data_IF_684560408946
#
_entry.id   IF_684560408946
#
_cell.length_a   1.000
_cell.length_b   1.000
_cell.length_c   1.000
_cell.angle_alpha   90.00
_cell.angle_beta   90.00
_cell.angle_gamma   90.00
#
_symmetry.space_group_name_H-M   'P 1'
#
loop_
_entity.id
_entity.type
_entity.pdbx_description
1 polymer ?
#
# COMPACT_ATOMS: atom_id res chain seq x y z
N UNK A 1 62.81 29.74 -93.45
CA UNK A 1 63.65 29.70 -92.11
C UNK A 1 64.12 28.31 -92.00
N UNK A 2 65.84 28.83 -92.49
CA UNK A 2 66.77 27.89 -92.69
C UNK A 2 67.34 26.68 -91.44
N UNK A 3 66.90 27.89 -90.12
CA UNK A 3 67.32 27.00 -88.90
C UNK A 3 66.47 26.43 -88.07
N UNK A 4 65.03 26.21 -88.52
CA UNK A 4 64.75 25.57 -88.07
C UNK A 4 64.43 23.85 -88.42
N UNK A 5 64.85 24.11 -89.85
CA UNK A 5 64.96 22.69 -90.28
C UNK A 5 66.41 22.02 -90.02
N UNK A 6 67.84 22.83 -89.71
CA UNK A 6 69.02 22.59 -89.01
C UNK A 6 68.67 22.01 -88.34
N UNK A 7 67.71 22.21 -87.08
CA UNK A 7 67.63 21.63 -85.52
C UNK A 7 66.71 20.78 -85.83
N UNK A 8 65.84 20.43 -86.90
CA UNK A 8 64.97 19.46 -86.63
C UNK A 8 65.79 18.21 -87.34
N UNK A 9 66.81 18.47 -88.49
CA UNK A 9 67.82 17.45 -88.71
C UNK A 9 68.46 16.92 -88.13
N UNK A 10 69.22 17.85 -87.10
CA UNK A 10 69.56 17.60 -85.69
C UNK A 10 69.42 16.16 -85.02
N UNK A 11 68.15 16.64 -84.66
CA UNK A 11 67.56 16.02 -83.67
C UNK A 11 66.68 14.54 -84.06
N UNK A 12 66.50 14.72 -85.54
CA UNK A 12 66.25 13.01 -86.22
C UNK A 12 67.90 12.62 -86.40
N UNK A 13 69.10 13.39 -85.86
CA UNK A 13 70.54 12.50 -86.74
C UNK A 13 70.64 11.99 -84.98
N UNK A 14 70.17 12.58 -83.75
CA UNK A 14 70.67 12.30 -82.93
C UNK A 14 69.83 11.00 -82.60
N UNK A 15 68.61 11.11 -82.77
CA UNK A 15 67.23 9.91 -82.26
C UNK A 15 67.68 8.84 -83.09
N UNK A 16 68.29 8.58 -85.11
CA UNK A 16 68.99 7.66 -85.28
C UNK A 16 70.30 7.29 -84.25
N UNK A 17 71.11 7.97 -84.21
CA UNK A 17 72.29 7.61 -83.41
C UNK A 17 71.54 6.65 -82.28
N UNK A 18 70.91 7.33 -81.39
CA UNK A 18 70.53 6.43 -79.91
C UNK A 18 69.60 5.32 -80.37
N UNK A 19 68.78 5.32 -81.12
CA UNK A 19 68.34 3.62 -81.98
C UNK A 19 69.17 3.18 -82.24
N UNK A 20 70.51 3.46 -83.04
CA UNK A 20 71.67 2.67 -83.52
C UNK A 20 72.25 2.02 -82.48
N UNK A 21 72.86 3.03 -80.96
CA UNK A 21 73.18 2.19 -80.27
C UNK A 21 72.36 1.16 -79.31
N UNK A 22 70.99 1.88 -78.93
CA UNK A 22 70.26 0.89 -78.57
C UNK A 22 70.21 -0.53 -79.48
N UNK A 23 70.09 -0.67 -80.45
CA UNK A 23 69.75 -1.52 -81.57
C UNK A 23 71.16 -2.95 -81.38
N UNK A 24 72.41 -1.74 -80.71
CA UNK A 24 73.97 -2.51 -80.70
C UNK A 24 73.93 -3.41 -79.41
N UNK A 25 73.28 -2.28 -78.28
CA UNK A 25 72.89 -2.63 -77.18
C UNK A 25 72.50 -4.08 -77.32
N UNK A 26 71.06 -4.32 -77.60
CA UNK A 26 70.14 -5.30 -77.30
C UNK A 26 70.81 -6.51 -78.16
N UNK A 27 71.72 -5.97 -79.26
CA UNK A 27 72.20 -7.53 -79.87
C UNK A 27 73.50 -7.46 -79.24
N UNK A 28 74.15 -7.10 -78.61
CA UNK A 28 75.39 -6.99 -77.75
C UNK A 28 74.78 -8.20 -76.45
N UNK A 29 73.73 -7.65 -75.52
CA UNK A 29 73.25 -8.62 -74.69
C UNK A 29 72.51 -9.89 -75.38
N UNK A 30 71.81 -9.96 -76.63
CA UNK A 30 71.04 -10.86 -77.34
C UNK A 30 71.94 -12.21 -77.10
N UNK A 31 73.39 -11.55 -77.98
CA UNK A 31 74.69 -12.20 -78.23
C UNK A 31 75.44 -12.60 -76.74
N UNK A 32 75.46 -12.54 -75.70
CA UNK A 32 75.86 -12.66 -74.38
C UNK A 32 74.49 -13.27 -73.30
N UNK A 33 73.56 -12.90 -73.88
CA UNK A 33 71.96 -14.32 -73.56
C UNK A 33 72.61 -15.64 -74.30
N UNK A 34 72.67 -15.25 -75.77
CA UNK A 34 72.92 -16.64 -76.55
C UNK A 34 74.04 -17.39 -76.30
N UNK A 35 74.74 -16.31 -75.71
CA UNK A 35 76.02 -17.10 -75.43
C UNK A 35 76.31 -18.10 -73.91
N UNK A 36 75.50 -17.20 -72.90
CA UNK A 36 75.08 -17.87 -71.50
C UNK A 36 74.24 -18.80 -72.01
N UNK A 37 73.29 -19.30 -72.90
CA UNK A 37 71.92 -19.76 -73.31
C UNK A 37 72.71 -21.09 -73.69
N UNK A 38 73.80 -20.72 -74.82
CA UNK A 38 74.29 -22.03 -75.43
C UNK A 38 75.13 -23.10 -74.90
N UNK A 39 75.41 -22.32 -72.74
CA UNK A 39 76.45 -23.00 -71.72
C UNK A 39 75.58 -24.25 -71.40
N UNK A 40 75.94 -25.69 -71.77
CA UNK A 40 75.26 -26.47 -70.96
C UNK A 40 75.30 -26.77 -69.22
N UNK A 41 76.07 -25.78 -68.72
CA UNK A 41 75.92 -25.82 -67.54
C UNK A 41 74.99 -24.39 -66.85
N UNK A 42 74.74 -23.38 -67.44
CA UNK A 42 73.61 -22.85 -67.30
C UNK A 42 71.86 -22.68 -67.61
N UNK A 43 71.95 -23.98 -68.78
CA UNK A 43 70.60 -24.31 -69.10
C UNK A 43 70.43 -25.56 -68.20
N UNK A 44 71.45 -26.47 -67.17
CA UNK A 44 71.50 -27.26 -66.24
C UNK A 44 71.34 -26.59 -64.88
N UNK A 45 71.32 -25.36 -64.82
CA UNK A 45 70.97 -24.24 -63.54
C UNK A 45 69.46 -24.19 -63.97
N UNK A 46 69.32 -23.15 -64.97
CA UNK A 46 67.66 -23.04 -65.39
C UNK A 46 67.02 -24.01 -64.70
N UNK A 47 67.15 -25.45 -65.46
CA UNK A 47 66.40 -26.47 -65.36
C UNK A 47 66.63 -26.56 -63.39
N UNK A 48 67.48 -26.46 -62.79
CA UNK A 48 67.29 -27.08 -61.36
C UNK A 48 66.15 -26.16 -60.49
N UNK A 49 66.36 -24.54 -61.16
CA UNK A 49 66.06 -23.25 -60.38
C UNK A 49 64.34 -23.34 -60.77
N UNK A 50 63.69 -23.74 -62.17
CA UNK A 50 62.82 -23.81 -62.45
C UNK A 50 61.80 -25.50 -61.13
N UNK A 51 62.47 -26.69 -61.22
CA UNK A 51 62.32 -27.76 -60.41
C UNK A 51 62.08 -27.25 -58.74
N UNK A 52 63.17 -26.12 -58.41
CA UNK A 52 63.31 -25.76 -57.03
C UNK A 52 62.22 -24.67 -56.94
N UNK A 53 61.91 -23.65 -57.78
CA UNK A 53 60.57 -23.24 -57.60
C UNK A 53 58.94 -23.45 -58.14
N UNK A 54 58.95 -24.86 -58.62
CA UNK A 54 57.84 -25.75 -58.55
C UNK A 54 57.94 -26.43 -57.52
N UNK A 55 58.64 -26.78 -56.76
CA UNK A 55 58.59 -27.62 -55.57
C UNK A 55 58.14 -26.45 -54.60
N UNK A 56 58.98 -25.24 -54.28
CA UNK A 56 58.61 -24.49 -53.22
C UNK A 56 56.77 -23.86 -53.45
N UNK A 57 56.40 -24.02 -54.88
CA UNK A 57 55.09 -23.50 -55.53
C UNK A 57 54.14 -25.03 -55.07
N UNK A 58 54.25 -25.80 -54.79
CA UNK A 58 53.84 -27.04 -54.13
C UNK A 58 53.68 -26.99 -53.13
N UNK A 59 54.56 -27.03 -52.57
CA UNK A 59 54.96 -26.74 -51.01
C UNK A 59 53.78 -25.65 -50.27
N UNK A 60 54.11 -24.48 -50.69
CA UNK A 60 53.06 -23.90 -50.36
C UNK A 60 51.63 -23.72 -50.31
N UNK A 61 50.95 -24.49 -51.74
CA UNK A 61 50.17 -24.91 -52.38
C UNK A 61 49.29 -25.80 -51.31
N UNK A 62 50.02 -26.79 -50.62
CA UNK A 62 49.64 -27.98 -50.01
C UNK A 62 49.82 -27.73 -48.03
N UNK A 63 50.52 -26.95 -48.39
CA UNK A 63 50.33 -25.63 -46.81
C UNK A 63 49.33 -25.11 -46.65
N UNK A 64 48.69 -24.37 -47.41
CA UNK A 64 47.34 -23.48 -47.76
C UNK A 64 46.31 -24.38 -47.70
N UNK A 65 46.32 -25.84 -48.00
CA UNK A 65 45.43 -26.17 -48.18
C UNK A 65 45.13 -27.42 -46.84
N UNK A 66 46.24 -27.50 -46.49
CA UNK A 66 46.55 -27.78 -45.41
C UNK A 66 45.82 -27.45 -43.77
N UNK A 67 46.32 -25.42 -44.05
CA UNK A 67 45.90 -24.81 -43.13
C UNK A 67 44.52 -24.26 -43.14
N UNK A 68 44.04 -24.05 -44.61
CA UNK A 68 42.18 -24.43 -44.75
C UNK A 68 41.23 -25.14 -43.99
N UNK A 69 41.98 -27.01 -44.66
CA UNK A 69 40.98 -27.39 -43.40
C UNK A 69 41.53 -27.54 -41.82
N UNK A 70 42.53 -27.12 -41.55
CA UNK A 70 42.34 -26.99 -40.45
C UNK A 70 41.55 -25.73 -39.59
N UNK A 71 41.77 -24.53 -40.72
CA UNK A 71 40.58 -23.52 -40.33
C UNK A 71 38.89 -24.18 -40.23
N UNK A 72 38.35 -24.44 -41.37
CA UNK A 72 37.64 -25.41 -41.66
C UNK A 72 37.00 -26.08 -40.41
N UNK A 73 38.37 -27.26 -39.90
CA UNK A 73 37.79 -28.09 -39.14
C UNK A 73 37.70 -27.44 -37.71
N UNK A 74 38.00 -25.98 -37.73
CA UNK A 74 37.84 -25.29 -35.97
C UNK A 74 36.65 -24.51 -36.25
N UNK A 75 36.92 -24.36 -37.55
CA UNK A 75 35.20 -23.47 -37.76
C UNK A 75 33.56 -24.11 -37.63
N UNK A 76 33.86 -25.82 -37.99
CA UNK A 76 32.55 -26.53 -37.65
C UNK A 76 32.75 -26.73 -36.26
N UNK A 77 33.31 -27.03 -35.43
CA UNK A 77 33.60 -26.85 -33.81
C UNK A 77 33.18 -25.83 -33.28
N UNK A 78 33.41 -24.72 -33.69
CA UNK A 78 32.66 -23.68 -32.85
C UNK A 78 31.52 -23.24 -33.60
N UNK A 79 30.67 -23.12 -34.28
CA UNK A 79 29.57 -23.64 -35.22
C UNK A 79 28.69 -24.56 -34.59
N UNK A 80 29.01 -25.78 -34.24
CA UNK A 80 28.59 -26.74 -33.25
C UNK A 80 28.63 -26.16 -31.66
N UNK A 81 29.28 -25.69 -31.12
CA UNK A 81 29.32 -25.44 -30.14
C UNK A 81 28.63 -24.25 -29.80
N UNK A 82 28.44 -23.08 -30.73
CA UNK A 82 27.53 -22.07 -30.65
C UNK A 82 26.21 -22.83 -30.73
N UNK A 83 25.62 -23.46 -31.57
CA UNK A 83 24.49 -24.04 -31.56
C UNK A 83 23.91 -24.80 -30.27
N UNK A 84 24.99 -25.66 -29.68
CA UNK A 84 24.63 -26.19 -28.16
C UNK A 84 24.12 -25.14 -27.50
N UNK A 85 25.51 -23.97 -26.97
CA UNK A 85 24.90 -22.66 -26.39
C UNK A 85 23.62 -22.01 -26.61
N UNK A 86 23.68 -21.64 -28.11
CA UNK A 86 22.38 -21.06 -27.98
C UNK A 86 20.57 -21.93 -28.22
N UNK A 87 21.23 -23.46 -28.11
CA UNK A 87 19.67 -24.01 -27.35
C UNK A 87 19.98 -24.54 -25.95
N UNK A 88 21.21 -24.17 -24.96
CA UNK A 88 20.79 -24.29 -23.52
C UNK A 88 20.12 -22.86 -23.16
N UNK A 89 21.01 -21.72 -23.95
CA UNK A 89 20.20 -20.53 -23.37
C UNK A 89 18.92 -20.25 -23.87
N UNK A 90 18.11 -20.59 -24.88
CA UNK A 90 16.89 -20.74 -25.32
C UNK A 90 16.18 -21.70 -24.10
N UNK A 91 16.40 -22.86 -23.60
CA UNK A 91 16.14 -23.22 -22.82
C UNK A 91 15.76 -22.67 -21.27
N UNK A 92 16.63 -22.02 -20.68
CA UNK A 92 17.15 -20.99 -19.83
C UNK A 92 16.40 -20.00 -19.71
N UNK A 93 15.85 -19.25 -20.72
CA UNK A 93 14.97 -18.59 -21.11
C UNK A 93 13.47 -18.76 -21.10
N UNK A 94 13.56 -19.70 -21.31
CA UNK A 94 11.72 -20.49 -21.26
C UNK A 94 11.70 -20.48 -20.07
N UNK A 95 12.75 -21.28 -19.38
CA UNK A 95 12.17 -22.10 -17.81
C UNK A 95 11.89 -20.85 -17.00
N UNK A 96 12.92 -19.59 -17.27
CA UNK A 96 12.98 -18.57 -16.49
C UNK A 96 11.29 -17.81 -16.68
N UNK A 97 10.87 -17.79 -17.87
CA UNK A 97 9.95 -17.11 -19.01
C UNK A 97 8.48 -17.95 -18.00
N UNK A 98 8.67 -18.93 -17.87
CA UNK A 98 7.35 -19.86 -17.06
C UNK A 98 7.86 -19.77 -15.57
N UNK A 99 8.80 -19.17 -14.92
CA UNK A 99 9.22 -19.17 -13.46
C UNK A 99 8.14 -17.86 -13.17
N UNK A 100 8.44 -16.88 -14.10
CA UNK A 100 7.84 -15.78 -14.18
C UNK A 100 6.12 -15.11 -14.25
N UNK A 101 5.76 -16.48 -15.02
CA UNK A 101 4.39 -16.33 -15.55
C UNK A 101 3.86 -17.14 -14.27
N UNK A 102 4.10 -18.35 -13.39
CA UNK A 102 3.91 -18.58 -12.27
C UNK A 102 3.68 -17.88 -11.23
N UNK A 103 4.65 -17.03 -10.90
CA UNK A 103 4.72 -15.83 -10.11
C UNK A 103 3.93 -15.09 -10.69
N UNK A 104 3.29 -14.36 -11.58
CA UNK A 104 2.53 -13.34 -12.30
C UNK A 104 1.15 -14.08 -11.80
N UNK A 105 1.11 -15.41 -12.45
CA UNK A 105 -0.46 -15.86 -12.01
C UNK A 105 -0.62 -16.30 -10.41
N UNK A 106 0.20 -15.98 -9.78
CA UNK A 106 0.38 -16.29 -7.90
C UNK A 106 -0.33 -15.10 -7.42
N UNK A 107 0.62 -13.98 -8.32
CA UNK A 107 0.08 -12.41 -7.07
C UNK A 107 -0.53 -11.97 -7.81
N UNK A 108 -1.46 -12.35 -9.06
CA UNK A 108 -2.95 -12.23 -9.72
C UNK A 108 -4.13 -12.59 -8.87
N UNK A 109 -3.89 -14.00 -8.54
CA UNK A 109 -4.89 -15.02 -7.51
C UNK A 109 -4.82 -13.99 -6.06
N UNK A 110 -3.86 -13.70 -5.54
CA UNK A 110 -3.94 -13.36 -4.13
C UNK A 110 -4.22 -11.48 -4.31
N UNK A 111 -4.12 -11.10 -5.67
CA UNK A 111 -4.55 -9.70 -5.83
C UNK A 111 -6.28 -9.55 -6.05
N UNK A 112 -7.08 -10.73 -6.72
CA UNK A 112 -8.18 -10.91 -6.87
C UNK A 112 -9.00 -11.16 -5.51
N UNK A 113 -8.17 -12.07 -4.71
CA UNK A 113 -8.63 -12.58 -3.39
C UNK A 113 -8.96 -11.07 -2.09
N UNK A 114 -8.07 -10.61 -2.72
CA UNK A 114 -8.16 -9.14 -1.91
C UNK A 114 -9.48 -8.23 -2.12
N UNK A 115 -9.67 -8.21 -3.50
CA UNK A 115 -10.40 -7.25 -4.18
C UNK A 115 -11.58 -7.86 -3.15
N UNK A 116 -11.97 -8.90 -3.44
CA UNK A 116 -13.26 -10.06 -3.04
C UNK A 116 -13.67 -9.65 -1.35
N UNK A 117 -12.43 -9.57 -0.34
CA UNK A 117 -12.33 -9.78 0.47
C UNK A 117 -12.89 -8.04 1.02
N UNK A 118 -12.27 -7.04 0.41
CA UNK A 118 -12.74 -5.85 0.31
C UNK A 118 -14.36 -5.60 -0.20
N UNK A 119 -14.40 -5.41 -1.37
CA UNK A 119 -16.33 -5.75 -1.94
C UNK A 119 -16.81 -6.39 -0.34
N UNK A 120 -16.80 -7.92 -0.27
CA UNK A 120 -17.44 -8.31 1.02
C UNK A 120 -17.51 -7.01 1.96
N UNK A 121 -16.50 -6.64 2.60
CA UNK A 121 -16.26 -5.91 3.85
C UNK A 121 -17.35 -4.76 3.70
N UNK A 122 -17.06 -3.75 2.12
CA UNK A 122 -17.95 -2.72 1.48
C UNK A 122 -19.61 -3.32 2.03
N UNK A 123 -19.72 -4.15 0.88
CA UNK A 123 -21.62 -4.60 0.94
C UNK A 123 -21.53 -4.91 2.41
N UNK A 124 -21.06 -5.47 3.58
CA UNK A 124 -21.17 -5.33 4.66
C UNK A 124 -22.10 -3.85 5.31
N UNK A 125 -21.02 -3.35 5.26
CA UNK A 125 -20.73 -1.88 5.56
C UNK A 125 -21.87 -0.90 5.10
N UNK A 126 -22.38 -1.22 3.74
CA UNK A 126 -23.18 -0.48 3.06
C UNK A 126 -24.47 -1.34 3.50
N UNK A 127 -24.73 -2.61 3.87
CA UNK A 127 -26.21 -2.85 4.42
C UNK A 127 -26.20 -2.41 5.93
N UNK A 128 -24.92 -2.56 6.71
CA UNK A 128 -25.16 -2.05 8.14
C UNK A 128 -25.73 -0.52 8.07
N UNK A 129 -24.95 0.48 7.29
CA UNK A 129 -25.32 1.78 6.97
C UNK A 129 -26.27 1.89 6.63
N UNK A 130 -26.85 1.48 5.79
CA UNK A 130 -28.76 1.80 5.32
C UNK A 130 -30.09 0.83 6.40
N UNK A 131 -29.29 0.20 7.28
CA UNK A 131 -30.10 -0.52 8.40
C UNK A 131 -30.07 0.99 9.26
N UNK A 132 -29.01 1.09 9.60
CA UNK A 132 -29.03 2.70 10.62
C UNK A 132 -29.61 4.17 10.11
N UNK A 133 -29.65 4.15 9.07
CA UNK A 133 -30.45 5.38 8.56
C UNK A 133 -32.01 4.92 8.26
N UNK A 134 -32.16 3.80 8.00
CA UNK A 134 -33.84 3.40 8.37
C UNK A 134 -34.32 3.08 9.59
N UNK A 135 -33.15 3.51 10.61
CA UNK A 135 -33.46 3.62 12.09
C UNK A 135 -33.69 5.00 12.54
N UNK A 136 -32.85 5.72 12.18
CA UNK A 136 -32.79 6.87 12.13
C UNK A 136 -34.18 7.40 11.52
N UNK A 137 -34.66 7.31 10.30
CA UNK A 137 -35.57 7.73 9.71
C UNK A 137 -37.01 7.50 10.06
N UNK A 138 -36.98 6.22 11.34
CA UNK A 138 -38.13 5.76 12.06
C UNK A 138 -38.18 6.31 13.16
N UNK A 139 -36.99 6.78 14.24
CA UNK A 139 -36.56 7.74 15.22
C UNK A 139 -37.61 8.72 14.71
N UNK A 140 -37.22 9.55 13.74
CA UNK A 140 -37.65 10.78 12.83
C UNK A 140 -39.24 10.87 12.56
N UNK A 141 -39.91 9.76 12.20
CA UNK A 141 -41.22 9.50 11.96
C UNK A 141 -41.56 9.40 13.62
N UNK A 142 -40.92 8.83 14.32
CA UNK A 142 -41.71 8.73 15.67
C UNK A 142 -42.03 9.81 16.69
N UNK A 143 -40.94 10.66 16.51
CA UNK A 143 -40.47 12.10 17.07
C UNK A 143 -41.69 13.45 16.73
N UNK A 144 -41.67 13.08 15.45
CA UNK A 144 -43.18 14.12 14.72
C UNK A 144 -44.52 13.20 14.81
N UNK A 145 -45.07 12.36 14.99
CA UNK A 145 -45.83 11.44 14.88
C UNK A 145 -47.04 11.60 15.99
N UNK A 146 -47.35 12.72 16.72
CA UNK A 146 -47.86 13.07 17.86
C UNK A 146 -49.36 12.01 18.23
N UNK A 147 -49.90 11.28 16.94
CA UNK A 147 -50.81 10.37 17.24
C UNK A 147 -51.01 9.33 17.96
N UNK A 148 -49.53 8.53 17.27
CA UNK A 148 -49.00 6.90 17.29
C UNK A 148 -48.36 7.16 19.40
N UNK A 149 -49.46 6.55 20.03
CA UNK A 149 -49.03 6.40 21.22
C UNK A 149 -48.29 5.12 21.79
N UNK A 150 -47.95 4.63 20.71
CA UNK A 150 -46.92 2.90 20.94
C UNK A 150 -45.60 3.17 19.85
N UNK A 151 -44.54 3.31 20.47
CA UNK A 151 -43.39 3.27 19.36
C UNK A 151 -43.42 2.08 18.96
N UNK A 152 -42.76 2.07 17.60
CA UNK A 152 -42.52 0.76 16.44
C UNK A 152 -41.89 0.11 17.49
N UNK A 153 -41.82 -1.40 16.48
CA UNK A 153 -41.09 -2.35 17.65
C UNK A 153 -39.33 -2.19 17.55
N UNK A 154 -38.92 -2.00 16.04
CA UNK A 154 -37.86 -1.66 16.09
C UNK A 154 -36.95 -0.47 16.69
N UNK A 155 -37.73 0.13 17.59
CA UNK A 155 -37.20 1.40 18.70
C UNK A 155 -37.54 0.29 20.42
N UNK A 156 -38.37 -0.34 19.90
CA UNK A 156 -38.68 -1.57 21.34
C UNK A 156 -37.29 -2.36 21.89
N UNK A 157 -36.22 -2.70 20.58
CA UNK A 157 -35.13 -3.32 21.00
C UNK A 157 -34.54 -3.50 22.10
N UNK A 158 -33.82 -4.44 22.41
CA UNK A 158 -32.98 -4.20 23.53
C UNK A 158 -31.29 -4.72 23.40
N UNK A 159 -30.50 -4.29 23.49
CA UNK A 159 -29.32 -4.72 23.06
C UNK A 159 -28.76 -5.30 24.48
N UNK A 160 -28.11 -6.57 24.05
CA UNK A 160 -27.31 -7.54 24.91
C UNK A 160 -25.93 -7.69 25.01
N UNK A 161 -25.30 -7.55 26.05
CA UNK A 161 -23.65 -7.31 25.95
C UNK A 161 -23.46 -9.14 25.45
N UNK A 162 -24.19 -10.05 26.55
CA UNK A 162 -23.75 -11.54 26.63
C UNK A 162 -25.50 -12.17 26.42
N UNK A 163 -25.90 -12.21 25.72
CA UNK A 163 -27.45 -12.78 25.93
C UNK A 163 -27.75 -14.23 26.48
N UNK A 164 -26.11 -15.48 26.19
CA UNK A 164 -27.06 -15.90 26.87
C UNK A 164 -26.37 -16.26 27.93
N UNK A 165 -25.78 -15.34 28.99
CA UNK A 165 -25.83 -15.23 30.37
C UNK A 165 -26.11 -14.13 31.03
N UNK A 166 -26.34 -14.85 32.06
CA UNK A 166 -27.00 -14.15 33.53
C UNK A 166 -27.23 -12.95 33.61
N UNK A 167 -27.96 -11.87 34.03
CA UNK A 167 -28.10 -10.68 34.14
C UNK A 167 -27.08 -10.33 35.07
N UNK A 168 -26.31 -9.27 35.08
CA UNK A 168 -25.72 -8.75 35.54
C UNK A 168 -26.10 -7.85 36.95
N UNK A 169 -26.52 -7.97 38.14
CA UNK A 169 -27.14 -7.59 39.19
C UNK A 169 -26.65 -6.18 39.66
N UNK A 170 -25.80 -5.68 39.39
CA UNK A 170 -25.25 -4.09 39.28
C UNK A 170 -26.13 -3.49 38.58
N UNK A 171 -25.47 -4.00 37.29
CA UNK A 171 -26.07 -2.75 36.09
C UNK A 171 -27.92 -2.87 35.82
N UNK A 172 -28.20 -4.12 36.07
CA UNK A 172 -29.42 -4.36 36.40
C UNK A 172 -30.23 -3.30 37.40
N UNK A 173 -29.82 -3.12 38.57
CA UNK A 173 -29.96 -1.96 39.58
C UNK A 173 -29.84 -0.52 39.35
N UNK A 174 -28.56 -0.47 38.83
CA UNK A 174 -28.34 0.84 38.81
C UNK A 174 -27.79 1.29 37.64
N UNK A 175 -27.66 0.30 36.37
CA UNK A 175 -26.96 0.78 35.07
C UNK A 175 -25.95 1.75 34.90
N UNK A 176 -25.15 1.29 36.22
CA UNK A 176 -23.51 1.21 36.26
C UNK A 176 -23.14 -0.07 36.45
N UNK A 177 -21.83 -0.49 36.13
CA UNK A 177 -20.84 -1.78 36.38
C UNK A 177 -19.71 -1.46 36.52
N UNK A 178 -18.98 -1.55 37.57
CA UNK A 178 -17.23 -1.38 37.39
C UNK A 178 -16.86 -1.91 35.95
N UNK A 179 -17.63 -2.98 35.39
CA UNK A 179 -16.17 -3.75 34.88
C UNK A 179 -16.73 -3.50 33.16
N UNK A 180 -18.16 -2.35 32.98
CA UNK A 180 -18.51 -1.91 31.88
C UNK A 180 -18.46 -2.80 30.72
N UNK A 181 -18.18 -3.20 29.21
CA UNK A 181 -18.39 -3.45 28.21
C UNK A 181 -17.47 -4.67 28.37
N UNK A 182 -16.71 -4.88 29.47
CA UNK A 182 -15.88 -6.21 29.86
C UNK A 182 -16.25 -7.12 31.15
N UNK A 183 -17.50 -6.77 31.19
CA UNK A 183 -17.98 -7.66 32.34
C UNK A 183 -18.95 -8.60 31.57
N UNK A 184 -18.68 -10.03 32.28
CA UNK A 184 -19.10 -11.33 31.51
C UNK A 184 -20.60 -11.38 31.83
N UNK A 185 -21.14 -10.85 32.83
CA UNK A 185 -22.59 -10.93 32.64
C UNK A 185 -23.42 -9.59 31.65
N UNK A 186 -24.58 -10.30 31.31
CA UNK A 186 -25.52 -9.84 30.47
C UNK A 186 -25.61 -8.18 31.21
N UNK A 187 -25.49 -7.01 30.12
CA UNK A 187 -25.94 -6.10 30.38
C UNK A 187 -26.90 -5.69 29.29
N UNK A 188 -28.08 -5.19 29.61
CA UNK A 188 -29.58 -5.15 28.66
C UNK A 188 -29.60 -3.79 28.54
N UNK A 189 -29.65 -3.01 26.91
CA UNK A 189 -29.83 -1.82 27.10
C UNK A 189 -30.62 -1.55 26.51
N UNK A 190 -32.06 -0.71 26.64
CA UNK A 190 -32.89 -0.42 25.68
C UNK A 190 -33.08 0.23 24.56
N UNK A 191 -33.21 0.70 23.70
CA UNK A 191 -32.98 1.39 22.25
C UNK A 191 -34.12 2.69 22.83
N UNK A 192 -35.03 2.35 23.56
CA UNK A 192 -36.09 3.63 23.93
C UNK A 192 -36.67 3.59 25.44
N UNK A 193 -36.13 4.42 26.09
CA UNK A 193 -36.98 4.59 27.70
C UNK A 193 -37.28 5.87 27.83
N UNK A 194 -38.16 5.66 28.78
CA UNK A 194 -38.22 7.24 29.86
C UNK A 194 -37.11 7.98 30.37
N UNK A 195 -36.17 6.79 30.78
CA UNK A 195 -34.86 7.65 31.41
C UNK A 195 -34.19 7.71 31.07
N UNK A 196 -33.14 8.64 30.42
CA UNK A 196 -31.73 9.26 30.17
C UNK A 196 -30.70 8.56 31.25
N UNK A 197 -29.42 8.04 30.53
CA UNK A 197 -27.91 8.10 31.81
C UNK A 197 -27.01 9.15 31.06
N UNK A 198 -26.53 10.19 31.02
CA UNK A 198 -25.59 10.78 30.57
C UNK A 198 -24.35 10.86 32.07
N UNK A 199 -23.48 9.79 31.22
CA UNK A 199 -22.61 9.45 31.78
C UNK A 199 -21.67 10.72 32.05
N UNK A 200 -21.23 10.51 33.36
CA UNK A 200 -19.97 11.49 33.60
C UNK A 200 -20.50 13.52 33.45
N UNK A 201 -21.64 13.41 33.61
CA UNK A 201 -22.27 14.87 33.09
C UNK A 201 -21.57 16.03 33.84
N UNK A 202 -22.19 15.63 34.92
CA UNK A 202 -21.90 16.28 36.31
C UNK A 202 -20.17 15.81 36.46
N UNK A 203 -19.29 16.75 36.83
CA UNK A 203 -18.09 16.91 37.27
C UNK A 203 -17.38 17.77 38.06
N UNK A 204 -17.12 17.20 39.29
CA UNK A 204 -16.42 18.26 40.76
C UNK A 204 -15.45 17.68 41.36
N UNK A 205 -14.72 18.52 41.84
CA UNK A 205 -13.08 17.51 41.97
C UNK A 205 -13.56 16.94 43.51
N UNK A 206 -14.38 17.27 44.47
CA UNK A 206 -14.90 16.43 45.75
C UNK A 206 -15.52 15.03 44.99
N UNK A 207 -16.03 14.34 43.58
CA UNK A 207 -16.59 13.51 43.15
C UNK A 207 -15.01 12.71 42.63
N UNK A 208 -13.89 13.21 43.00
CA UNK A 208 -12.64 12.20 41.46
C UNK A 208 -11.43 12.14 42.70
N UNK A 209 -12.17 11.93 43.84
CA UNK A 209 -11.41 11.34 44.79
C UNK A 209 -10.47 10.10 44.46
N UNK A 210 -9.18 10.09 44.24
CA UNK A 210 -8.67 8.78 43.94
C UNK A 210 -8.11 8.98 42.78
N UNK A 211 -8.23 9.67 41.57
CA UNK A 211 -7.63 10.05 40.39
C UNK A 211 -6.23 10.98 40.31
N UNK A 212 -5.76 11.64 41.34
CA UNK A 212 -4.18 11.94 41.32
C UNK A 212 -2.93 10.50 41.89
N UNK A 213 -2.11 10.93 40.45
CA UNK A 213 -1.20 10.14 40.98
C UNK A 213 -0.10 10.27 42.06
N UNK A 214 0.38 8.72 42.79
CA UNK A 214 0.72 8.95 44.15
C UNK A 214 1.83 10.15 43.96
N UNK A 215 2.48 10.63 42.99
CA UNK A 215 3.83 11.59 43.02
C UNK A 215 2.80 12.94 42.79
N UNK A 216 2.24 13.41 42.73
CA UNK A 216 1.00 14.46 42.61
C UNK A 216 -0.17 14.55 43.58
N UNK A 217 -0.10 13.51 45.00
CA UNK A 217 -1.21 13.45 45.74
C UNK A 217 -0.98 14.48 46.82
N UNK A 218 0.42 15.47 47.02
CA UNK A 218 0.78 16.15 47.83
C UNK A 218 0.25 17.92 47.85
N UNK A 219 -0.49 18.26 45.93
CA UNK A 219 -1.00 19.20 45.92
C UNK A 219 -2.22 19.28 46.50
N UNK A 220 -2.42 20.44 47.65
CA UNK A 220 -3.40 21.23 48.55
C UNK A 220 -4.70 21.61 47.54
N UNK A 221 -4.60 20.52 46.53
CA UNK A 221 -5.90 21.12 45.74
C UNK A 221 -7.17 20.14 45.86
N UNK A 222 -7.32 19.03 46.96
CA UNK A 222 -8.45 18.99 47.51
C UNK A 222 -9.21 19.60 49.04
N UNK A 223 -7.50 20.37 49.57
CA UNK A 223 -7.83 20.20 50.85
C UNK A 223 -8.75 22.72 50.51
N UNK A 224 -9.26 22.92 49.32
CA UNK A 224 -9.16 23.86 48.89
C UNK A 224 -11.09 23.52 48.63
N UNK A 225 -11.65 22.76 48.57
CA UNK A 225 -12.94 22.74 48.30
C UNK A 225 -13.92 22.36 49.17
N UNK A 226 -15.23 22.64 49.69
CA UNK A 226 -15.80 22.31 50.78
C UNK A 226 -17.55 21.68 50.01
N UNK A 227 -18.01 20.85 51.32
CA UNK A 227 -19.29 20.72 50.47
C UNK A 227 -20.45 22.01 50.43
N UNK A 228 -20.37 23.21 50.57
CA UNK A 228 -20.48 24.08 50.12
C UNK A 228 -20.30 24.23 48.48
N UNK A 229 -18.86 24.49 47.96
CA UNK A 229 -18.60 24.66 47.48
C UNK A 229 -19.13 24.07 45.96
N UNK A 230 -19.15 22.03 46.10
CA UNK A 230 -20.01 21.32 45.60
C UNK A 230 -22.18 21.66 45.51
N UNK A 231 -22.27 22.09 46.37
CA UNK A 231 -23.77 22.71 45.86
C UNK A 231 -23.88 23.94 45.10
N UNK A 232 -22.50 24.25 45.14
CA UNK A 232 -22.84 25.84 44.51
C UNK A 232 -22.77 25.38 43.01
N UNK A 233 -22.01 24.63 43.09
CA UNK A 233 -21.41 24.34 41.56
C UNK A 233 -22.42 23.14 41.11
N UNK A 234 -22.75 22.41 41.79
CA UNK A 234 -24.40 21.69 41.42
C UNK A 234 -25.18 22.55 41.14
N UNK A 235 -25.62 23.78 41.78
CA UNK A 235 -26.53 24.41 41.32
C UNK A 235 -26.51 25.54 40.73
N UNK A 236 -24.81 25.89 40.05
CA UNK A 236 -24.66 26.55 38.75
C UNK A 236 -25.12 25.05 37.60
N UNK A 237 -24.57 24.45 37.44
CA UNK A 237 -24.82 23.32 36.84
C UNK A 237 -26.09 23.07 36.62
N UNK A 238 -26.99 22.80 37.51
CA UNK A 238 -28.35 22.39 36.93
C UNK A 238 -29.28 23.37 36.43
N UNK A 239 -28.75 24.40 36.77
CA UNK A 239 -29.38 25.69 36.29
C UNK A 239 -29.04 26.03 34.66
N UNK A 240 -28.01 25.74 34.62
CA UNK A 240 -27.85 25.90 32.68
C UNK A 240 -28.17 24.37 32.17
N UNK A 241 -27.82 23.48 32.97
CA UNK A 241 -28.39 22.01 32.46
C UNK A 241 -29.90 21.90 32.26
N UNK A 242 -30.41 22.19 32.86
CA UNK A 242 -31.95 21.76 33.16
C UNK A 242 -32.79 22.54 32.04
N UNK A 243 -32.39 23.76 32.01
CA UNK A 243 -33.19 24.69 31.21
C UNK A 243 -33.01 24.04 29.88
N UNK A 244 -31.75 23.56 29.58
CA UNK A 244 -31.25 23.20 27.88
C UNK A 244 -32.35 21.57 28.09
N UNK A 245 -32.65 21.31 28.98
CA UNK A 245 -32.80 19.44 28.50
C UNK A 245 -34.59 20.20 28.83
N UNK A 246 -35.12 21.07 29.39
CA UNK A 246 -36.70 20.99 29.39
C UNK A 246 -37.18 21.23 27.90
N UNK A 247 -36.60 21.82 27.16
CA UNK A 247 -36.50 22.31 25.49
C UNK A 247 -36.83 21.01 24.72
N UNK A 248 -36.48 19.92 25.34
CA UNK A 248 -36.65 18.43 24.91
C UNK A 248 -38.50 17.95 25.37
N UNK A 249 -38.70 18.21 26.50
CA UNK A 249 -39.99 17.70 26.62
C UNK A 249 -39.75 17.61 28.29
N UNK A 250 -41.45 17.67 29.26
CA UNK A 250 -41.59 17.67 30.18
C UNK A 250 -40.67 16.56 31.13
N UNK A 251 -39.48 17.10 32.13
CA UNK A 251 -38.97 16.63 32.77
C UNK A 251 -39.77 16.16 34.13
N UNK A 252 -39.71 14.99 34.65
CA UNK A 252 -40.07 14.39 35.87
C UNK A 252 -39.61 14.20 37.03
N UNK A 253 -38.14 13.77 36.55
CA UNK A 253 -37.48 14.01 38.09
C UNK A 253 -35.26 13.63 36.68
N UNK A 254 -34.59 15.08 37.91
CA UNK A 254 -33.24 15.28 37.69
C UNK A 254 -32.40 14.51 38.59
N UNK A 255 -31.93 13.47 38.47
CA UNK A 255 -30.92 13.04 39.36
C UNK A 255 -29.64 12.79 38.94
N UNK A 256 -28.63 13.35 40.17
CA UNK A 256 -27.08 13.48 39.61
C UNK A 256 -26.79 12.40 40.47
N UNK A 257 -25.78 11.51 40.56
CA UNK A 257 -25.22 10.84 41.36
C UNK A 257 -23.55 11.32 41.92
N UNK A 258 -23.73 11.12 43.28
CA UNK A 258 -22.75 11.84 43.87
C UNK A 258 -21.84 11.14 44.45
N UNK A 259 -21.83 9.66 43.80
CA UNK A 259 -20.94 8.61 44.25
C UNK A 259 -19.13 9.12 43.95
N UNK A 260 -18.23 9.12 44.60
CA UNK A 260 -16.64 9.09 44.22
C UNK A 260 -16.17 7.94 42.77
N UNK A 261 -16.82 6.70 42.74
CA UNK A 261 -16.00 5.64 42.24
C UNK A 261 -16.20 5.82 40.60
N UNK A 262 -15.26 5.66 40.10
CA UNK A 262 -15.76 6.14 38.41
C UNK A 262 -16.55 5.89 37.84
N UNK A 263 -16.86 4.55 37.94
CA UNK A 263 -17.91 3.73 37.42
C UNK A 263 -19.39 5.11 37.46
N UNK A 264 -19.29 5.47 38.61
CA UNK A 264 -20.67 5.82 38.88
C UNK A 264 -20.91 7.54 39.07
N UNK A 265 -19.62 7.90 38.99
CA UNK A 265 -19.82 9.44 39.85
C UNK A 265 -19.72 10.37 38.65
N UNK A 266 -21.10 11.86 39.02
CA UNK A 266 -21.26 12.53 38.15
C UNK A 266 -22.43 12.08 37.20
N UNK A 267 -22.52 10.65 36.77
CA UNK A 267 -23.58 10.09 36.23
C UNK A 267 -24.77 10.90 36.58
N UNK A 268 -25.94 11.50 35.19
CA UNK A 268 -27.02 12.30 35.56
C UNK A 268 -28.11 11.24 34.92
N UNK A 269 -29.07 10.86 35.63
CA UNK A 269 -30.51 10.32 35.23
C UNK A 269 -31.72 11.61 34.82
N UNK A 270 -31.93 11.31 33.67
CA UNK A 270 -33.12 12.04 33.75
C UNK A 270 -34.37 11.69 33.15
N UNK A 271 -35.03 11.42 33.82
CA UNK A 271 -36.40 10.90 33.29
C UNK A 271 -37.60 12.15 33.01
N UNK A 272 -37.74 11.86 31.51
CA UNK A 272 -38.86 12.15 30.83
C UNK A 272 -41.03 11.66 31.53
N UNK A 273 -41.75 12.90 31.17
CA UNK A 273 -43.07 12.11 31.55
C UNK A 273 -43.29 11.06 29.90
N UNK A 274 -42.64 11.24 28.96
CA UNK A 274 -42.84 10.24 27.54
C UNK A 274 -41.56 9.91 27.01
N UNK A 275 -41.53 8.61 26.49
CA UNK A 275 -40.08 8.13 25.68
C UNK A 275 -40.34 9.26 24.39
N UNK A 276 -40.81 9.45 23.92
CA UNK A 276 -40.72 10.58 22.51
C UNK A 276 -40.49 11.82 23.25
N UNK A 277 -39.84 12.49 24.39
CA UNK A 277 -39.39 13.24 24.49
C UNK A 277 -37.72 12.75 25.07
N UNK A 278 -37.98 11.91 25.82
CA UNK A 278 -36.14 11.36 25.74
C UNK A 278 -35.72 10.87 24.45
N UNK A 279 -36.67 10.41 23.83
CA UNK A 279 -35.75 10.18 22.34
C UNK A 279 -35.15 11.48 21.59
N UNK A 280 -35.96 12.63 21.27
CA UNK A 280 -35.51 13.88 21.16
C UNK A 280 -34.49 14.16 21.83
N UNK A 281 -34.24 14.23 23.05
CA UNK A 281 -32.54 14.71 24.09
C UNK A 281 -31.58 13.86 23.48
N UNK A 282 -32.39 12.50 23.63
CA UNK A 282 -31.20 10.98 22.96
C UNK A 282 -30.52 11.88 21.40
N UNK A 283 -31.87 12.08 20.22
CA UNK A 283 -30.63 12.22 19.78
C UNK A 283 -30.19 13.60 19.07
N UNK A 284 -30.96 14.73 19.68
CA UNK A 284 -30.28 16.04 19.78
C UNK A 284 -28.95 16.37 20.88
N UNK A 285 -28.80 15.10 22.39
CA UNK A 285 -27.75 15.29 22.69
C UNK A 285 -26.29 14.75 22.30
N UNK A 286 -26.48 13.74 21.41
CA UNK A 286 -25.73 12.82 21.16
C UNK A 286 -24.73 13.35 20.05
N UNK A 287 -23.58 13.60 20.69
CA UNK A 287 -22.27 13.87 20.02
C UNK A 287 -22.39 15.33 20.36
N UNK A 288 -23.00 16.48 21.46
CA UNK A 288 -22.82 17.26 22.20
C UNK A 288 -21.45 17.21 22.79
N UNK A 289 -21.09 18.22 23.16
CA UNK A 289 -20.26 19.13 24.19
C UNK A 289 -20.82 19.59 25.81
N UNK A 290 -19.85 19.16 26.36
CA UNK A 290 -20.07 20.40 27.69
C UNK A 290 -18.88 20.46 28.32
N UNK A 291 -18.42 21.63 29.02
CA UNK A 291 -17.53 21.67 29.88
C UNK A 291 -16.02 20.89 28.96
N UNK A 292 -16.27 21.20 27.38
CA UNK A 292 -14.59 20.12 26.77
C UNK A 292 -14.77 18.94 26.49
N UNK A 293 -16.10 18.00 27.24
CA UNK A 293 -16.35 16.98 27.31
C UNK A 293 -17.74 16.28 26.09
N UNK A 294 -17.20 15.23 25.68
CA UNK A 294 -18.22 14.84 24.54
C UNK A 294 -19.31 13.84 25.61
N UNK A 295 -20.63 14.31 25.47
CA UNK A 295 -21.38 13.45 26.29
C UNK A 295 -21.72 12.60 25.74
N UNK A 296 -22.05 11.75 26.90
CA UNK A 296 -22.15 10.02 26.80
C UNK A 296 -23.51 9.96 27.16
N UNK A 297 -24.77 9.74 25.81
CA UNK A 297 -25.98 9.53 26.46
C UNK A 297 -26.31 7.94 25.78
N UNK A 298 -27.16 7.77 26.94
CA UNK A 298 -27.89 6.51 26.91
C UNK A 298 -29.25 6.44 27.44
N UNK A 299 -29.85 5.39 26.92
CA UNK A 299 -31.06 5.45 27.66
C UNK A 299 -31.14 4.06 28.89
N UNK A 300 -32.03 4.19 30.22
CA UNK A 300 -32.01 3.51 31.08
C UNK A 300 -32.83 2.17 31.26
N UNK A 301 -32.85 1.33 31.25
CA UNK A 301 -33.47 0.56 31.72
C UNK A 301 -34.14 0.22 33.08
N UNK A 302 -33.95 1.40 33.80
CA UNK A 302 -34.85 1.11 35.65
C UNK A 302 -36.27 1.87 35.05
N UNK A 303 -36.75 0.51 35.74
CA UNK A 303 -38.09 0.76 36.07
C UNK A 303 -38.75 1.35 36.98
N UNK A 304 -37.84 1.81 37.99
CA UNK A 304 -38.04 2.78 39.46
C UNK A 304 -36.77 3.15 40.39
N UNK A 305 -37.25 4.12 41.05
CA UNK A 305 -36.17 4.88 42.05
C UNK A 305 -35.98 4.26 42.85
N UNK A 306 -36.77 3.37 43.55
CA UNK A 306 -36.53 2.86 44.91
C UNK A 306 -35.61 1.30 44.80
N UNK A 307 -35.31 0.98 43.84
CA UNK A 307 -34.09 -0.40 44.11
C UNK A 307 -33.14 0.62 43.49
N UNK A 308 -32.91 1.33 42.89
CA UNK A 308 -31.56 2.14 42.22
C UNK A 308 -30.56 3.22 43.40
N UNK A 309 -31.47 3.50 44.55
CA UNK A 309 -31.00 4.68 45.12
C UNK A 309 -30.48 3.77 46.51
N UNK A 310 -29.40 4.33 47.15
CA UNK A 310 -28.77 3.60 47.99
C UNK A 310 -29.38 4.18 49.74
N UNK A 311 -29.86 3.39 50.15
CA UNK A 311 -30.32 2.99 51.70
C UNK A 311 -32.04 3.46 51.51
N UNK A 312 -32.63 2.68 50.62
CA UNK A 312 -33.72 2.83 49.89
C UNK A 312 -34.61 1.87 51.10
#
# INVERSE_FOLDING_TARGET
NRRTWRKLVKKQQRHRRRQKQAREREKQEAIEQSARESEPEYQTWLKQQAELEEFKRLTIEHKQQADEEAWLRREALAQRQFQIDAAKHRKEQAEMERLRAQQADELAAMLEEQRMRREEKKRLADKAAAEFEALLQRMHDYMEDTTRCTPPSELQRVLETHPEERLCEFYTRTNCCRYGHSCTFNHRRPMLAKILLIRHFFTHPLLQIGDTHKEYANADAHLEQTPQDLRADYDAFFNDVVDELQKFGKIINFRVVCNTLPHLRGHVFVEYAQERYALRAFVNLQGRYYASRRLNVEFSNLKAWRGAVCGT
#
